data_IF_893690075306
#
_entry.id   IF_893690075306
#
_cell.length_a   1.000
_cell.length_b   1.000
_cell.length_c   1.000
_cell.angle_alpha   90.00
_cell.angle_beta   90.00
_cell.angle_gamma   90.00
#
_symmetry.space_group_name_H-M   'P 1'
#
loop_
_entity.id
_entity.type
_entity.pdbx_description
1 polymer ?
#
# COMPACT_ATOMS: atom_id res chain seq x y z
N UNK A 1 -32.57 -4.09 16.44
CA UNK A 1 -31.30 -2.75 16.22
C UNK A 1 -29.72 -2.81 16.31
N UNK A 2 -29.94 -2.61 18.42
CA UNK A 2 -28.87 -3.03 19.24
C UNK A 2 -27.50 -4.04 18.54
N UNK A 3 -28.34 -5.13 18.49
CA UNK A 3 -26.97 -6.19 17.73
C UNK A 3 -26.63 -5.88 16.36
N UNK A 4 -27.53 -5.07 15.65
CA UNK A 4 -26.54 -4.44 14.15
C UNK A 4 -25.69 -3.28 14.64
N UNK A 5 -25.71 -2.46 15.21
CA UNK A 5 -25.01 -1.41 15.45
C UNK A 5 -23.77 -2.42 16.41
N UNK A 6 -23.60 -3.22 17.77
CA UNK A 6 -22.83 -4.35 17.86
C UNK A 6 -21.46 -4.69 17.20
N UNK A 7 -22.75 -5.10 15.72
CA UNK A 7 -21.92 -5.71 15.03
C UNK A 7 -20.80 -4.72 13.99
N UNK A 8 -21.65 -3.74 12.98
CA UNK A 8 -21.03 -2.47 12.53
C UNK A 8 -19.79 -1.92 13.63
N UNK A 9 -19.93 -1.77 14.72
CA UNK A 9 -19.27 -1.55 15.51
C UNK A 9 -17.69 -2.33 15.68
N UNK A 10 -18.17 -3.43 16.12
CA UNK A 10 -17.08 -4.58 16.03
C UNK A 10 -16.26 -4.80 14.28
N UNK A 11 -17.18 -4.43 13.74
CA UNK A 11 -16.30 -4.79 12.37
C UNK A 11 -15.44 -3.75 12.04
N UNK A 12 -16.14 -2.24 11.92
CA UNK A 12 -15.06 -0.92 12.20
C UNK A 12 -14.06 -1.03 12.94
N UNK A 13 -13.92 -1.78 14.21
CA UNK A 13 -12.84 -1.56 14.71
C UNK A 13 -11.71 -2.65 14.47
N UNK A 14 -12.59 -3.87 13.71
CA UNK A 14 -10.97 -4.70 13.29
C UNK A 14 -11.17 -4.60 12.06
N UNK A 15 -11.78 -4.03 11.58
CA UNK A 15 -11.09 -3.94 9.79
C UNK A 15 -9.88 -3.49 8.95
N UNK A 16 -9.06 -3.07 9.74
CA UNK A 16 -7.94 -2.92 9.87
C UNK A 16 -7.25 -4.75 9.59
N UNK A 17 -7.52 -5.52 10.60
CA UNK A 17 -6.99 -6.87 10.94
C UNK A 17 -7.90 -7.54 10.14
N UNK A 18 -8.69 -7.80 9.94
CA UNK A 18 -9.59 -8.46 8.81
C UNK A 18 -9.27 -8.52 7.05
N UNK A 19 -8.92 -6.71 6.81
CA UNK A 19 -8.43 -6.77 5.42
C UNK A 19 -6.80 -7.30 5.43
N UNK A 20 -5.66 -6.70 6.48
CA UNK A 20 -4.50 -7.65 6.73
C UNK A 20 -4.64 -9.10 6.38
N UNK A 21 -5.45 -9.61 7.20
CA UNK A 21 -5.55 -11.30 7.06
C UNK A 21 -5.43 -12.13 5.55
N UNK A 22 -6.64 -11.24 5.29
CA UNK A 22 -6.83 -11.61 3.99
C UNK A 22 -5.89 -11.18 3.03
N UNK A 23 -4.52 -10.15 3.38
CA UNK A 23 -3.65 -9.81 2.09
C UNK A 23 -2.81 -10.71 2.53
N UNK A 24 -2.71 -11.02 4.04
CA UNK A 24 -1.36 -12.33 4.41
C UNK A 24 -1.43 -13.46 3.43
N UNK A 25 -2.71 -13.39 3.58
CA UNK A 25 -3.19 -14.97 3.08
C UNK A 25 -3.64 -15.36 1.75
N UNK A 26 -4.25 -13.97 1.13
CA UNK A 26 -4.38 -14.27 -0.66
C UNK A 26 -3.24 -13.74 -1.34
N UNK A 27 -2.59 -12.63 -0.62
CA UNK A 27 -1.31 -11.86 -1.69
C UNK A 27 -0.15 -12.77 -2.02
N UNK A 28 0.03 -13.51 -0.67
CA UNK A 28 1.79 -14.47 -1.42
C UNK A 28 1.31 -15.47 -1.98
N UNK A 29 0.10 -16.28 -1.60
CA UNK A 29 -0.53 -17.56 -1.59
C UNK A 29 -1.02 -17.77 -3.30
N UNK A 30 -1.95 -16.40 -3.95
CA UNK A 30 -2.25 -16.78 -4.56
C UNK A 30 -1.52 -16.26 -6.09
N UNK A 31 -1.72 -16.77 -7.44
CA UNK A 31 -0.40 -16.37 -8.54
C UNK A 31 -1.34 -15.13 -8.74
N UNK A 32 -0.03 -14.34 -9.21
CA UNK A 32 -0.49 -13.00 -9.50
C UNK A 32 -1.59 -12.90 -10.49
N UNK A 33 -2.72 -11.87 -9.99
CA UNK A 33 -3.41 -11.97 -11.75
C UNK A 33 -3.07 -10.84 -12.12
N UNK A 34 -2.91 -10.59 -13.84
CA UNK A 34 -2.43 -9.27 -14.23
C UNK A 34 -3.90 -9.11 -15.08
N UNK A 35 -4.54 -7.69 -14.64
CA UNK A 35 -5.77 -6.46 -14.57
C UNK A 35 -5.27 -6.38 -16.50
N UNK A 36 -3.91 -5.82 -16.62
CA UNK A 36 -3.83 -4.85 -18.39
C UNK A 36 -1.84 -4.46 -17.93
N UNK A 37 -1.58 -5.31 -19.18
CA UNK A 37 -0.27 -5.10 -19.93
C UNK A 37 -0.06 -3.57 -19.88
N UNK A 38 0.83 -3.21 -19.41
CA UNK A 38 1.43 -2.04 -20.06
C UNK A 38 2.30 -2.67 -21.52
N UNK A 39 1.44 -1.20 -22.36
CA UNK A 39 2.38 -2.30 -23.84
C UNK A 39 3.49 -1.84 -23.85
N UNK A 40 4.16 -2.36 -25.01
CA UNK A 40 5.67 -2.30 -24.77
C UNK A 40 6.65 -3.23 -23.82
N UNK A 41 6.29 -3.63 -23.02
CA UNK A 41 6.97 -4.09 -21.29
C UNK A 41 5.95 -5.34 -21.37
N UNK A 42 6.66 -6.64 -20.18
CA UNK A 42 6.22 -7.53 -19.31
C UNK A 42 5.58 -7.21 -18.34
N UNK A 43 5.07 -5.91 -18.02
CA UNK A 43 4.67 -5.33 -16.78
C UNK A 43 3.38 -5.22 -16.70
N UNK A 44 2.82 -5.94 -15.81
CA UNK A 44 1.33 -5.53 -15.26
C UNK A 44 0.88 -4.92 -14.75
N UNK A 45 0.11 -4.33 -14.60
CA UNK A 45 -1.32 -3.78 -13.23
C UNK A 45 -1.89 -4.55 -13.39
N UNK A 46 -1.23 -5.45 -11.62
CA UNK A 46 -2.34 -6.30 -11.16
C UNK A 46 -3.67 -6.25 -10.22
N UNK A 47 -4.17 -6.92 -9.83
CA UNK A 47 -5.36 -7.16 -8.93
C UNK A 47 -4.84 -6.76 -7.50
N UNK A 48 -3.58 -7.15 -7.80
CA UNK A 48 -3.30 -6.85 -5.58
C UNK A 48 -2.72 -5.62 -5.52
N UNK A 49 -2.35 -5.10 -6.78
CA UNK A 49 -2.21 -3.28 -6.79
C UNK A 49 -3.19 -2.44 -5.92
N UNK A 50 -4.40 -3.00 -6.87
CA UNK A 50 -5.93 -2.11 -6.43
C UNK A 50 -6.23 -2.94 -4.85
N UNK A 51 -5.81 -3.73 -4.54
CA UNK A 51 -6.28 -4.47 -3.26
C UNK A 51 -5.40 -3.99 -2.32
N UNK A 52 -3.98 -3.70 -2.15
CA UNK A 52 -3.03 -2.66 -1.70
C UNK A 52 -3.78 -1.27 -1.78
N UNK A 53 -4.04 -0.53 -2.81
CA UNK A 53 -4.40 0.56 -2.45
C UNK A 53 -5.64 1.23 -1.88
N UNK A 54 -6.54 0.09 -1.84
CA UNK A 54 -8.13 0.16 -1.18
C UNK A 54 -8.06 0.08 0.15
N UNK A 55 -6.78 -1.25 0.56
CA UNK A 55 -6.22 -1.09 2.28
C UNK A 55 -5.53 0.08 2.66
N UNK A 56 -4.35 0.51 1.98
CA UNK A 56 -4.37 1.99 1.90
C UNK A 56 -5.20 3.37 2.87
N UNK A 57 -6.12 3.11 1.70
CA UNK A 57 -7.31 4.11 1.24
C UNK A 57 -8.63 4.16 2.59
N UNK A 58 -8.58 2.81 3.32
CA UNK A 58 -9.09 2.23 4.44
C UNK A 58 -8.17 2.83 5.55
N UNK A 59 -6.75 2.60 5.36
CA UNK A 59 -6.13 2.86 6.73
C UNK A 59 -5.53 3.90 6.77
N UNK A 60 -5.41 5.42 5.70
CA UNK A 60 -5.71 6.17 5.54
C UNK A 60 -7.03 7.21 6.36
N UNK A 61 -7.79 6.68 6.19
CA UNK A 61 -9.50 6.84 6.87
C UNK A 61 -9.58 6.62 8.36
N UNK A 62 -8.83 5.56 8.65
CA UNK A 62 -9.05 5.04 9.68
C UNK A 62 -8.09 6.30 10.93
N UNK A 63 -6.53 6.69 10.31
CA UNK A 63 -5.88 7.74 10.53
C UNK A 63 -6.19 9.00 11.08
N UNK A 64 -7.10 9.56 9.88
CA UNK A 64 -8.10 10.40 9.80
C UNK A 64 -8.99 10.42 11.35
N UNK A 65 -10.06 9.41 11.38
CA UNK A 65 -10.69 9.21 12.74
C UNK A 65 -9.63 8.51 14.09
N UNK A 66 -8.58 8.97 13.64
CA UNK A 66 -7.97 8.80 15.00
C UNK A 66 -7.56 6.99 15.68
N UNK A 67 -8.14 6.77 14.67
CA UNK A 67 -8.15 4.96 15.54
C UNK A 67 -6.70 4.42 15.56
N UNK A 68 -5.90 4.78 14.62
CA UNK A 68 -4.86 4.53 14.32
C UNK A 68 -3.81 4.91 14.16
N UNK A 69 -2.01 5.48 14.75
CA UNK A 69 -1.36 6.16 14.91
C UNK A 69 -0.43 5.90 14.12
N UNK A 70 0.19 6.38 13.38
CA UNK A 70 1.62 6.59 12.39
C UNK A 70 2.68 6.44 13.30
N UNK A 71 3.80 5.75 13.03
CA UNK A 71 5.16 5.97 13.83
C UNK A 71 5.58 6.64 12.75
N UNK A 72 6.02 7.98 13.37
CA UNK A 72 6.73 8.99 13.13
C UNK A 72 8.32 8.60 12.60
N UNK A 73 8.43 7.44 13.57
CA UNK A 73 10.40 7.55 13.34
C UNK A 73 10.39 6.66 11.82
N UNK A 74 9.04 5.73 11.56
CA UNK A 74 9.46 4.69 10.59
C UNK A 74 9.21 5.46 9.46
N UNK A 75 8.26 6.81 9.68
CA UNK A 75 7.41 7.27 8.49
C UNK A 75 8.66 8.29 7.93
N UNK A 76 9.06 8.78 8.61
CA UNK A 76 10.17 10.07 7.85
C UNK A 76 11.41 9.15 7.27
N UNK A 77 11.78 7.88 7.57
CA UNK A 77 12.31 6.93 6.91
C UNK A 77 12.57 6.57 5.87
N UNK A 78 10.88 6.09 5.61
CA UNK A 78 10.04 5.45 4.04
C UNK A 78 9.86 6.43 3.63
N UNK A 79 10.00 8.02 3.94
CA UNK A 79 9.96 9.16 3.43
C UNK A 79 10.90 9.89 2.49
N UNK A 80 11.59 9.40 3.29
CA UNK A 80 13.32 9.82 2.90
C UNK A 80 13.72 8.90 1.76
N UNK A 81 13.08 7.47 1.86
CA UNK A 81 13.00 6.25 0.73
C UNK A 81 12.56 6.91 0.03
N UNK A 82 11.32 6.52 0.14
CA UNK A 82 10.74 7.25 -1.25
C UNK A 82 10.53 8.32 -2.30
N UNK A 83 11.40 9.51 -1.72
CA UNK A 83 11.88 10.83 -2.29
C UNK A 83 13.33 10.20 -2.90
N UNK A 84 14.16 9.35 -2.40
CA UNK A 84 15.34 8.98 -3.39
C UNK A 84 14.99 8.14 -4.20
N UNK A 85 13.97 7.36 -4.55
CA UNK A 85 13.03 6.49 -5.28
C UNK A 85 12.66 7.43 -6.52
N UNK A 86 11.92 7.94 -6.47
CA UNK A 86 11.38 9.10 -7.34
C UNK A 86 12.17 10.31 -7.66
N UNK A 87 12.99 10.77 -7.34
CA UNK A 87 14.48 11.61 -7.86
C UNK A 87 14.97 10.85 -8.18
N UNK A 88 15.64 9.39 -7.85
CA UNK A 88 16.10 8.41 -9.16
C UNK A 88 15.83 8.40 -9.79
N UNK A 89 14.24 7.55 -10.47
CA UNK A 89 13.33 7.72 -11.42
C UNK A 89 13.41 8.61 -12.63
N UNK A 90 13.04 10.25 -11.89
CA UNK A 90 13.12 11.35 -12.37
C UNK A 90 14.39 11.47 -13.18
N UNK A 91 15.67 11.46 -13.00
CA UNK A 91 16.67 11.37 -13.33
C UNK A 91 17.26 10.51 -14.58
N UNK A 92 17.14 9.53 -13.97
CA UNK A 92 16.83 7.92 -15.07
C UNK A 92 15.76 7.89 -16.54
N UNK A 93 14.51 9.12 -16.20
CA UNK A 93 13.78 9.55 -16.79
C UNK A 93 13.94 10.80 -18.12
N UNK A 94 14.60 11.23 -17.07
CA UNK A 94 14.81 13.15 -17.97
C UNK A 94 16.56 13.12 -18.76
N UNK A 95 17.28 12.91 -17.55
CA UNK A 95 18.75 12.91 -17.68
C UNK A 95 19.59 12.15 -18.22
N UNK A 96 19.75 10.66 -17.62
CA UNK A 96 20.28 9.19 -17.84
C UNK A 96 19.46 8.89 -19.04
N UNK A 97 18.48 9.22 -19.88
CA UNK A 97 17.07 8.53 -20.50
C UNK A 97 17.87 7.16 -20.59
N UNK A 98 17.78 6.42 -19.70
CA UNK A 98 17.97 4.93 -19.56
C UNK A 98 16.72 4.74 -18.92
N UNK A 99 15.31 5.24 -19.24
CA UNK A 99 13.95 4.59 -19.06
C UNK A 99 12.92 5.36 -20.25
N UNK A 100 12.85 4.45 -21.28
CA UNK A 100 12.48 4.74 -22.58
C UNK A 100 10.91 4.85 -22.23
N UNK A 101 10.15 4.03 -21.59
CA UNK A 101 8.59 4.06 -21.53
C UNK A 101 8.40 4.67 -20.00
N UNK A 102 8.54 6.12 -20.13
CA UNK A 102 8.18 7.32 -19.34
C UNK A 102 7.06 7.00 -17.63
N UNK A 103 5.83 6.61 -18.40
CA UNK A 103 5.34 5.97 -17.50
C UNK A 103 5.25 4.83 -16.70
N UNK A 104 5.65 3.95 -17.34
CA UNK A 104 6.15 2.53 -16.56
C UNK A 104 7.40 3.19 -15.48
N UNK A 105 8.50 3.76 -15.42
CA UNK A 105 9.25 4.82 -14.52
C UNK A 105 8.44 5.58 -13.45
N UNK A 106 7.23 5.98 -13.69
CA UNK A 106 6.34 6.07 -12.31
C UNK A 106 5.75 5.05 -11.85
N UNK A 107 5.57 4.38 -12.32
CA UNK A 107 4.86 2.94 -12.20
C UNK A 107 5.26 2.64 -11.00
N UNK A 108 6.50 1.96 -11.30
CA UNK A 108 7.47 1.32 -10.50
C UNK A 108 8.04 2.36 -8.99
N UNK A 109 8.40 3.58 -9.53
CA UNK A 109 8.64 4.36 -7.64
C UNK A 109 7.32 4.34 -7.11
N UNK A 110 5.80 4.41 -7.68
CA UNK A 110 4.53 4.06 -6.96
C UNK A 110 4.49 2.86 -6.57
N UNK A 111 4.66 2.03 -6.78
CA UNK A 111 4.74 0.16 -6.58
C UNK A 111 5.44 0.22 -5.11
N UNK A 112 6.62 1.02 -5.36
CA UNK A 112 7.15 0.74 -4.04
C UNK A 112 7.06 1.80 -2.81
N UNK A 113 6.26 2.79 -3.09
CA UNK A 113 5.61 3.18 -1.86
C UNK A 113 4.45 2.12 -1.29
N UNK A 114 3.59 2.22 -2.60
CA UNK A 114 2.51 1.04 -2.05
C UNK A 114 2.95 -0.14 -1.37
N UNK A 115 4.17 -0.61 -1.59
CA UNK A 115 4.67 -1.89 -1.11
C UNK A 115 4.39 -1.66 0.69
N UNK A 116 5.38 -0.78 0.62
CA UNK A 116 6.11 -0.28 1.71
C UNK A 116 5.13 0.49 2.74
N UNK A 117 3.59 0.58 2.34
CA UNK A 117 2.54 1.34 3.22
C UNK A 117 1.73 -0.27 3.90
N UNK A 118 2.17 -1.25 3.88
CA UNK A 118 1.91 -2.36 4.45
C UNK A 118 2.18 -2.62 5.50
N UNK A 119 3.42 -2.07 5.55
CA UNK A 119 4.14 -2.55 7.08
C UNK A 119 3.63 -1.22 7.73
N UNK A 120 3.24 -0.01 7.21
CA UNK A 120 2.45 0.89 9.42
C UNK A 120 1.18 0.13 8.90
N UNK A 121 0.59 -0.22 8.36
CA UNK A 121 -0.40 -0.98 8.16
C UNK A 121 -0.45 -2.16 9.38
N UNK A 122 0.30 -2.94 8.85
CA UNK A 122 0.66 -4.45 10.09
C UNK A 122 0.88 -3.70 11.38
N UNK A 123 2.10 -2.55 11.30
CA UNK A 123 2.43 -1.94 12.39
C UNK A 123 1.19 -1.65 13.39
N UNK A 124 0.26 -0.58 12.40
CA UNK A 124 -1.04 -0.49 13.83
C UNK A 124 -2.01 -1.73 14.17
N UNK A 125 -2.11 -2.45 13.49
CA UNK A 125 -2.91 -3.38 13.57
C UNK A 125 -2.07 -4.62 14.47
N UNK A 126 -1.01 -4.74 14.98
CA UNK A 126 -0.27 -5.14 15.92
C UNK A 126 -0.42 -4.10 17.30
N UNK A 127 -1.32 -4.84 18.64
CA UNK A 127 -1.17 -4.27 19.63
C UNK A 127 -0.16 -4.40 20.44
N UNK A 128 0.31 -2.91 20.83
CA UNK A 128 1.52 -3.10 21.32
C UNK A 128 1.10 -3.38 22.96
N UNK A 129 1.05 -4.50 23.42
CA UNK A 129 1.27 -4.39 25.17
C UNK A 129 1.74 -3.62 25.54
N UNK A 130 1.80 -2.55 26.02
CA UNK A 130 2.02 -1.87 27.17
C UNK A 130 2.16 -2.74 28.21
#
# INVERSE_FOLDING_TARGET
MEKLIRLLKWLDDNLIKILLLIFIFLIPLYPKIPIKMINFTYIAIRLEDFYIAFLTIIFLIQILRKKHKLSRQFFILFSLYWLAVFLSSLWGIYVAKTIDVKHLGFLHALRRAEYMIIFFIALSAVKQKE
#
